data_IF_755336396049
#
_entry.id   IF_755336396049
#
_cell.length_a   1.000
_cell.length_b   1.000
_cell.length_c   1.000
_cell.angle_alpha   90.00
_cell.angle_beta   90.00
_cell.angle_gamma   90.00
#
_symmetry.space_group_name_H-M   'P 1'
#
loop_
_entity.id
_entity.type
_entity.pdbx_description
1 polymer ?
#
# COMPACT_ATOMS: atom_id res chain seq x y z
N UNK A 1 2.19 -14.90 -0.13
CA UNK A 1 0.64 -14.88 -0.75
C UNK A 1 -0.45 -14.29 0.74
N UNK A 2 -1.27 -14.12 0.58
CA UNK A 2 -2.14 -13.31 1.82
C UNK A 2 -3.50 -14.25 1.19
N UNK A 3 -4.06 -14.61 2.32
CA UNK A 3 -5.19 -15.46 3.04
C UNK A 3 -5.96 -14.84 3.52
N UNK A 4 -7.03 -14.73 3.00
CA UNK A 4 -8.49 -13.81 3.62
C UNK A 4 -9.64 -14.90 4.10
N UNK A 5 -9.99 -15.39 5.29
CA UNK A 5 -10.81 -16.48 5.24
C UNK A 5 -12.12 -15.90 6.72
N UNK A 6 -13.48 -15.49 5.43
CA UNK A 6 -14.60 -15.21 6.41
C UNK A 6 -14.29 -14.39 7.04
N UNK A 7 -13.56 -12.99 6.85
CA UNK A 7 -13.29 -11.72 7.66
C UNK A 7 -14.85 -11.04 7.36
N UNK A 8 -14.81 -10.47 9.09
CA UNK A 8 -16.22 -9.48 8.77
C UNK A 8 -15.47 -8.66 10.03
N UNK A 9 -16.00 -7.17 9.47
CA UNK A 9 -15.56 -6.15 10.44
C UNK A 9 -16.65 -5.74 10.86
N UNK A 10 -16.84 -4.76 12.29
CA UNK A 10 -18.27 -4.33 12.29
C UNK A 10 -17.52 -3.23 13.51
N UNK A 11 -18.18 -1.88 13.24
CA UNK A 11 -17.75 -0.73 13.92
C UNK A 11 -18.95 0.21 14.76
N UNK A 12 -19.10 0.13 16.06
CA UNK A 12 -20.14 0.94 16.41
C UNK A 12 -21.51 0.33 15.49
N UNK A 13 -21.45 -0.81 15.61
CA UNK A 13 -22.85 -1.50 14.74
C UNK A 13 -23.07 -1.42 13.54
N UNK A 14 -22.15 -0.90 12.66
CA UNK A 14 -22.17 -0.81 11.20
C UNK A 14 -20.94 -1.91 11.03
N UNK A 15 -21.54 -2.68 10.18
CA UNK A 15 -21.14 -3.97 9.45
C UNK A 15 -19.89 -3.38 8.24
N UNK A 16 -18.96 -3.16 8.25
CA UNK A 16 -18.00 -2.91 6.66
C UNK A 16 -17.14 -3.60 5.82
N UNK A 17 -17.55 -5.07 6.41
CA UNK A 17 -16.96 -6.17 5.83
C UNK A 17 -17.75 -7.36 5.96
N UNK A 18 -18.15 -7.84 5.00
CA UNK A 18 -19.45 -8.88 5.47
C UNK A 18 -18.57 -10.60 4.45
N UNK A 19 -18.38 -11.23 5.67
CA UNK A 19 -17.76 -12.87 5.15
C UNK A 19 -16.58 -13.30 4.29
N UNK A 20 -15.47 -12.04 3.90
CA UNK A 20 -14.73 -11.52 2.92
C UNK A 20 -13.45 -12.67 3.06
N UNK A 21 -13.38 -13.60 1.80
CA UNK A 21 -12.82 -14.73 1.51
C UNK A 21 -12.10 -14.55 0.20
N UNK A 22 -10.79 -14.19 0.22
CA UNK A 22 -9.91 -14.72 -0.92
C UNK A 22 -8.96 -15.14 -0.94
N UNK A 23 -7.89 -15.93 -1.45
CA UNK A 23 -6.50 -16.04 -1.87
C UNK A 23 -5.92 -14.98 -2.65
N UNK A 24 -4.64 -14.38 -2.27
CA UNK A 24 -3.58 -13.53 -3.15
C UNK A 24 -2.51 -13.84 -3.37
N UNK A 25 -2.43 -14.40 -4.44
CA UNK A 25 -1.18 -14.81 -5.04
C UNK A 25 0.05 -14.30 -4.83
N UNK A 26 1.38 -14.58 -4.77
CA UNK A 26 2.59 -13.85 -4.91
C UNK A 26 3.22 -13.44 -5.84
N UNK A 27 4.02 -12.83 -5.82
CA UNK A 27 4.44 -12.05 -7.30
C UNK A 27 3.22 -11.78 -8.48
N UNK A 28 2.13 -11.07 -7.70
CA UNK A 28 1.52 -10.98 -8.75
C UNK A 28 0.74 -9.41 -8.11
N UNK A 29 -0.04 -8.52 -9.16
CA UNK A 29 -0.57 -7.58 -8.45
C UNK A 29 -2.45 -7.90 -8.66
N UNK A 30 -2.67 -7.44 -7.52
CA UNK A 30 -3.64 -7.80 -7.34
C UNK A 30 -4.80 -6.03 -7.31
N UNK A 31 -6.02 -5.87 -8.05
CA UNK A 31 -6.70 -4.78 -8.05
C UNK A 31 -7.86 -4.59 -7.39
N UNK A 32 -7.85 -3.93 -6.28
CA UNK A 32 -9.23 -4.12 -5.58
C UNK A 32 -10.17 -2.36 -5.98
N UNK A 33 -11.26 -2.94 -6.87
CA UNK A 33 -11.96 -1.67 -6.72
C UNK A 33 -13.67 -1.29 -6.42
N UNK A 34 -13.98 -0.64 -6.78
CA UNK A 34 -15.39 0.04 -5.77
C UNK A 34 -15.84 1.00 -5.23
N UNK A 35 -16.66 1.62 -4.92
CA UNK A 35 -16.91 3.02 -5.19
C UNK A 35 -16.67 3.37 -3.40
N UNK A 36 -15.89 4.83 -2.71
CA UNK A 36 -15.77 4.92 -1.83
C UNK A 36 -16.84 4.57 -0.68
N UNK A 37 -15.97 4.42 0.56
CA UNK A 37 -16.83 3.71 1.54
C UNK A 37 -17.25 2.44 1.01
N UNK A 38 -16.87 1.98 0.53
CA UNK A 38 -16.83 0.15 -0.16
C UNK A 38 -16.34 -0.61 1.08
N UNK A 39 -15.26 -0.18 1.81
CA UNK A 39 -14.58 -1.16 2.66
C UNK A 39 -13.03 -1.43 1.87
N UNK A 40 -12.74 -1.16 0.63
CA UNK A 40 -11.48 -1.23 0.70
C UNK A 40 -10.33 -1.00 1.52
N UNK A 41 -10.29 0.42 1.73
CA UNK A 41 -8.93 0.91 2.78
C UNK A 41 -8.92 0.27 4.20
N UNK A 42 -10.40 -0.19 4.60
CA UNK A 42 -10.68 -0.86 5.76
C UNK A 42 -10.20 -2.46 5.78
N UNK A 43 -10.63 -3.37 4.65
CA UNK A 43 -9.44 -4.27 4.45
C UNK A 43 -8.25 -4.20 3.91
N UNK A 44 -7.98 -3.13 3.79
CA UNK A 44 -6.42 -2.96 3.66
C UNK A 44 -5.50 -3.09 5.13
N UNK A 45 -6.51 -2.29 5.79
CA UNK A 45 -5.85 -1.95 7.23
C UNK A 45 -5.95 -3.51 8.30
N UNK A 46 -7.07 -4.04 7.87
CA UNK A 46 -6.73 -5.24 8.33
C UNK A 46 -6.04 -6.27 7.94
N UNK A 47 -5.20 -6.18 6.74
CA UNK A 47 -4.02 -6.58 6.13
C UNK A 47 -2.68 -6.24 6.96
N UNK A 48 -3.12 -4.92 7.07
CA UNK A 48 -1.98 -4.69 8.12
C UNK A 48 -1.58 -4.96 8.98
N UNK A 49 -2.77 -5.11 9.35
CA UNK A 49 -2.51 -5.26 11.05
C UNK A 49 -3.34 -4.04 12.12
N UNK A 50 -3.50 -3.04 10.99
CA UNK A 50 -4.13 -1.74 11.76
C UNK A 50 -4.97 -1.61 12.31
N UNK A 51 -6.87 -2.65 11.91
CA UNK A 51 -7.53 -2.93 12.89
C UNK A 51 -7.83 -4.37 12.70
N UNK A 52 -8.26 -5.05 13.84
CA UNK A 52 -8.32 -6.32 14.26
C UNK A 52 -9.84 -6.88 13.24
N UNK A 53 -9.87 -7.85 12.54
CA UNK A 53 -11.52 -8.29 12.18
C UNK A 53 -12.44 -8.70 13.47
N UNK A 54 -13.55 -8.31 13.13
CA UNK A 54 -14.90 -8.76 14.12
C UNK A 54 -14.57 -10.49 14.31
N UNK A 55 -14.89 -10.94 13.31
CA UNK A 55 -14.42 -12.51 12.61
C UNK A 55 -13.69 -12.59 11.60
N UNK A 56 -13.59 -14.19 11.53
CA UNK A 56 -12.63 -14.46 10.83
C UNK A 56 -10.87 -14.50 11.03
N UNK A 57 -10.47 -14.84 9.74
CA UNK A 57 -8.38 -14.98 10.34
C UNK A 57 -8.23 -14.41 8.87
N UNK A 58 -7.17 -13.12 8.91
CA UNK A 58 -5.94 -13.20 7.68
C UNK A 58 -4.50 -13.47 7.81
N UNK A 59 -4.35 -14.19 6.92
CA UNK A 59 -2.69 -14.52 6.91
C UNK A 59 -1.57 -14.49 5.64
N UNK A 60 -0.83 -13.40 6.27
CA UNK A 60 0.27 -13.30 4.85
C UNK A 60 1.39 -13.83 5.54
N UNK A 61 1.77 -14.67 4.42
CA UNK A 61 3.55 -14.75 4.38
C UNK A 61 2.97 -16.50 5.11
N UNK A 62 2.15 -16.88 5.58
CA UNK A 62 1.70 -17.90 6.48
C UNK A 62 1.77 -17.80 8.10
N UNK A 63 1.92 -16.69 8.14
CA UNK A 63 1.53 -15.98 9.61
C UNK A 63 0.26 -14.95 9.87
N UNK A 64 -0.20 -15.95 10.77
CA UNK A 64 -1.99 -14.65 11.20
C UNK A 64 -1.61 -13.66 11.80
N UNK A 65 -2.23 -12.59 10.91
CA UNK A 65 -2.37 -11.30 11.76
C UNK A 65 -2.93 -10.98 12.81
N UNK A 66 -2.82 -10.36 13.92
CA UNK A 66 -3.38 -10.42 15.23
C UNK A 66 -3.15 -11.87 16.23
N UNK A 67 -2.76 -12.53 15.90
CA UNK A 67 -2.07 -14.09 16.74
C UNK A 67 -0.59 -14.43 16.39
N UNK A 68 -0.09 -14.36 15.44
CA UNK A 68 1.03 -14.83 15.44
C UNK A 68 2.26 -13.91 15.02
N UNK A 69 1.54 -12.57 14.77
CA UNK A 69 2.31 -10.96 14.59
C UNK A 69 1.11 -10.17 14.56
N UNK A 70 1.45 -8.70 15.50
CA UNK A 70 0.96 -7.52 15.68
C UNK A 70 0.72 -7.26 13.86
N UNK A 71 1.65 -6.90 13.32
CA UNK A 71 1.91 -6.41 12.15
C UNK A 71 2.49 -7.84 10.94
N UNK A 72 2.18 -7.37 9.83
CA UNK A 72 2.96 -8.48 8.89
C UNK A 72 4.51 -7.94 8.54
N UNK A 73 5.30 -8.91 8.76
CA UNK A 73 7.05 -8.54 8.61
C UNK A 73 6.75 -8.10 6.75
N UNK A 74 7.91 -7.71 6.68
CA UNK A 74 8.39 -7.03 4.98
C UNK A 74 6.99 -6.59 4.32
N UNK A 75 6.34 -5.75 4.88
CA UNK A 75 5.09 -4.63 4.21
C UNK A 75 5.56 -3.55 3.82
N UNK A 76 5.72 -2.90 2.71
CA UNK A 76 5.11 -1.68 2.35
C UNK A 76 3.90 -1.01 2.12
N UNK A 77 3.32 0.39 2.78
CA UNK A 77 1.94 0.36 2.71
C UNK A 77 2.33 2.11 2.63
N UNK A 78 0.87 2.14 1.65
CA UNK A 78 0.62 3.39 1.42
C UNK A 78 -0.77 3.44 1.85
N UNK A 79 -1.96 3.93 3.27
CA UNK A 79 -3.17 3.77 3.23
C UNK A 79 -3.15 5.62 3.62
N UNK A 80 -4.48 6.20 2.70
CA UNK A 80 -4.94 7.22 3.11
C UNK A 80 -3.56 8.55 2.58
N UNK A 81 -3.76 9.68 3.54
CA UNK A 81 -2.34 10.42 3.18
C UNK A 81 -1.46 9.78 4.14
N UNK A 82 0.12 9.72 3.73
CA UNK A 82 1.54 9.36 4.27
C UNK A 82 1.30 10.66 5.22
N UNK A 83 1.50 10.64 6.20
CA UNK A 83 1.36 10.79 7.53
C UNK A 83 3.01 11.65 7.73
N UNK A 84 3.80 13.09 7.12
CA UNK A 84 5.24 13.67 7.49
C UNK A 84 4.80 14.50 8.54
N UNK A 85 6.69 14.23 8.77
CA UNK A 85 6.85 16.05 9.88
C UNK A 85 6.96 17.05 8.52
N UNK A 86 6.16 18.21 9.08
CA UNK A 86 5.59 18.86 7.85
C UNK A 86 7.20 19.46 7.53
N UNK A 87 8.22 19.86 8.68
CA UNK A 87 9.32 21.29 8.71
C UNK A 87 10.09 20.16 8.67
N UNK A 88 10.65 18.76 8.46
CA UNK A 88 11.57 18.41 7.86
C UNK A 88 11.37 18.34 5.98
N UNK A 89 12.44 17.94 5.92
CA UNK A 89 12.57 17.65 4.20
C UNK A 89 12.15 15.95 4.10
N UNK A 90 11.91 16.04 2.79
CA UNK A 90 11.92 14.48 2.47
C UNK A 90 12.79 13.39 3.15
N UNK A 91 14.15 13.73 2.76
CA UNK A 91 15.17 12.76 3.48
C UNK A 91 15.34 12.57 4.87
N UNK A 92 14.89 13.54 5.23
CA UNK A 92 15.33 13.50 6.96
C UNK A 92 13.88 12.93 7.61
N UNK A 93 12.46 13.03 7.19
CA UNK A 93 11.28 12.03 7.37
C UNK A 93 11.82 10.22 7.00
N UNK A 94 12.24 10.32 5.69
CA UNK A 94 12.32 8.24 5.59
C UNK A 94 13.79 8.38 6.39
N UNK A 95 14.68 9.16 6.52
CA UNK A 95 15.58 8.66 7.39
C UNK A 95 15.49 8.41 8.68
N UNK A 96 14.48 9.06 9.21
CA UNK A 96 13.88 9.10 10.65
C UNK A 96 13.49 7.67 11.12
N UNK A 97 12.75 7.43 9.94
CA UNK A 97 12.00 6.31 10.15
C UNK A 97 12.97 5.00 9.56
N UNK A 98 13.99 5.04 9.06
CA UNK A 98 15.08 3.94 9.04
C UNK A 98 16.01 4.17 10.46
N UNK A 99 16.28 4.82 10.82
CA UNK A 99 17.13 5.14 12.13
C UNK A 99 16.23 4.50 13.49
N UNK A 100 15.32 4.45 13.17
CA UNK A 100 14.09 3.84 14.23
C UNK A 100 14.32 2.17 13.39
N UNK A 101 13.96 1.78 13.31
CA UNK A 101 13.79 0.34 11.98
C UNK A 101 15.21 -0.15 12.10
N UNK A 102 16.43 0.43 12.18
CA UNK A 102 17.74 0.07 11.81
C UNK A 102 18.18 -0.80 10.94
N UNK A 103 17.49 -1.08 9.75
CA UNK A 103 17.43 -2.37 8.38
C UNK A 103 18.21 -1.66 7.69
N UNK A 104 17.99 -0.39 7.27
CA UNK A 104 18.91 0.30 5.55
C UNK A 104 19.50 1.24 6.33
N UNK A 105 20.03 1.92 5.24
CA UNK A 105 21.55 2.75 5.49
C UNK A 105 21.14 4.42 5.14
N UNK A 106 21.52 5.11 5.37
CA UNK A 106 21.23 6.69 5.15
C UNK A 106 21.16 6.18 3.25
N UNK A 107 22.11 6.13 2.73
CA UNK A 107 22.30 5.80 1.01
C UNK A 107 21.20 4.94 0.43
N UNK A 108 20.67 3.73 0.71
CA UNK A 108 19.54 3.37 0.77
C UNK A 108 18.11 3.81 0.57
N UNK A 109 18.00 4.74 1.48
CA UNK A 109 16.76 5.85 2.03
C UNK A 109 17.11 6.95 0.25
N UNK A 110 18.04 6.89 0.07
CA UNK A 110 18.32 7.97 -1.06
C UNK A 110 17.93 7.44 -2.25
N UNK A 111 18.63 6.05 -2.47
CA UNK A 111 18.36 5.44 -3.58
C UNK A 111 16.58 5.15 -3.83
N UNK A 112 16.10 4.99 -2.97
CA UNK A 112 14.44 4.79 -2.58
C UNK A 112 13.79 6.13 -3.29
N UNK A 113 14.43 7.54 -2.74
CA UNK A 113 14.18 8.57 -3.25
C UNK A 113 14.17 8.60 -4.72
N UNK A 114 15.27 8.61 -5.61
CA UNK A 114 15.93 8.75 -6.39
C UNK A 114 14.79 7.78 -7.63
N UNK A 115 14.65 6.65 -7.39
CA UNK A 115 13.47 5.63 -7.65
C UNK A 115 12.36 5.96 -8.35
N UNK A 116 11.60 7.03 -7.42
CA UNK A 116 10.31 7.37 -7.17
C UNK A 116 10.91 8.92 -8.23
N UNK A 117 11.70 9.45 -8.34
CA UNK A 117 11.88 10.30 -8.92
C UNK A 117 12.02 11.63 -8.04
N UNK A 118 12.29 11.57 -6.94
CA UNK A 118 12.57 12.82 -5.62
C UNK A 118 13.97 12.60 -5.81
N UNK A 119 14.56 13.85 -5.28
CA UNK A 119 15.93 14.59 -5.61
C UNK A 119 16.23 14.38 -3.73
N UNK A 120 17.06 13.55 -3.33
CA UNK A 120 17.75 13.39 -1.73
C UNK A 120 17.75 14.50 -0.91
N UNK A 121 18.61 15.40 -1.97
CA UNK A 121 19.28 16.31 -1.17
C UNK A 121 18.55 17.92 -1.42
N UNK A 122 17.56 17.78 -1.85
CA UNK A 122 16.07 18.69 -1.72
C UNK A 122 15.85 19.53 -0.55
N UNK A 123 16.90 20.34 0.09
CA UNK A 123 16.24 20.94 1.40
C UNK A 123 14.72 21.80 1.90
N UNK A 124 13.75 21.48 0.54
CA UNK A 124 12.67 21.76 0.74
C UNK A 124 12.00 21.16 1.50
N UNK A 125 11.25 21.53 3.05
CA UNK A 125 10.12 20.72 3.94
C UNK A 125 9.08 20.31 3.09
N UNK A 126 8.43 19.64 3.79
CA UNK A 126 7.47 18.71 3.01
C UNK A 126 6.05 19.26 2.95
N UNK A 127 6.05 19.90 3.57
CA UNK A 127 4.78 21.19 4.27
C UNK A 127 4.40 22.02 2.58
N UNK A 128 5.55 22.57 2.02
CA UNK A 128 5.88 23.03 0.67
C UNK A 128 6.02 21.75 -1.22
N UNK A 129 5.71 20.74 -0.15
CA UNK A 129 5.65 19.53 -1.58
C UNK A 129 4.31 19.69 -1.78
N UNK A 130 4.38 19.62 -3.78
CA UNK A 130 2.92 18.98 -4.42
C UNK A 130 2.52 17.81 -3.38
N UNK A 131 1.05 17.84 -3.94
CA UNK A 131 0.46 16.31 -3.63
C UNK A 131 1.23 15.35 -4.50
N UNK A 132 1.85 15.01 -5.93
CA UNK A 132 2.29 14.07 -5.91
C UNK A 132 4.06 14.09 -5.49
N UNK A 133 4.14 15.29 -5.21
CA UNK A 133 5.62 15.08 -4.47
C UNK A 133 5.52 13.93 -2.75
N UNK A 134 4.57 14.56 -2.52
CA UNK A 134 3.79 13.78 -1.36
C UNK A 134 3.66 12.29 -1.53
N UNK A 135 3.16 11.82 -2.83
CA UNK A 135 2.46 10.44 -2.80
C UNK A 135 4.30 10.11 -3.51
N UNK A 136 5.04 10.43 -4.19
CA UNK A 136 6.22 10.11 -4.22
C UNK A 136 6.44 9.81 -3.24
N UNK A 137 7.11 10.53 -1.84
CA UNK A 137 7.51 10.19 -0.79
C UNK A 137 6.86 9.39 -0.19
N UNK A 138 5.50 9.13 -0.23
CA UNK A 138 4.95 8.14 0.14
C UNK A 138 5.30 6.78 -0.43
N UNK A 139 5.08 6.42 -1.41
CA UNK A 139 6.05 5.43 -2.20
C UNK A 139 7.47 5.19 -1.56
N UNK A 140 8.51 6.31 -1.75
CA UNK A 140 10.02 6.14 -1.38
C UNK A 140 10.06 5.03 -0.06
N UNK A 141 8.94 6.03 0.95
CA UNK A 141 8.98 4.90 2.29
C UNK A 141 8.13 3.95 2.25
N UNK A 142 7.23 3.62 1.34
CA UNK A 142 6.54 2.06 1.22
C UNK A 142 7.72 1.09 0.88
N UNK A 143 8.73 1.21 0.20
CA UNK A 143 9.29 0.24 -1.20
C UNK A 143 10.78 0.49 -0.13
N UNK A 144 11.75 1.92 0.83
CA UNK A 144 12.70 1.68 0.91
C UNK A 144 13.31 0.64 1.43
N UNK A 145 12.68 -0.32 2.13
CA UNK A 145 13.25 -1.25 3.37
C UNK A 145 12.83 -2.90 2.31
N UNK A 146 12.53 -2.46 0.65
CA UNK A 146 12.40 -4.01 -0.53
C UNK A 146 11.29 -4.63 0.34
N UNK A 147 10.26 -4.50 0.22
CA UNK A 147 9.21 -4.90 0.81
C UNK A 147 8.75 -6.26 -0.08
N UNK A 148 8.26 -7.44 0.60
CA UNK A 148 7.83 -8.50 -0.49
C UNK A 148 6.69 -8.24 -0.75
N UNK A 149 5.87 -7.48 -0.05
CA UNK A 149 4.40 -7.08 0.15
C UNK A 149 4.16 -5.69 -0.12
N UNK A 150 3.11 -5.21 -1.32
CA UNK A 150 3.08 -3.57 -1.11
C UNK A 150 1.42 -3.35 -0.79
N UNK A 151 1.11 -2.69 0.26
CA UNK A 151 -0.44 -2.36 -0.01
C UNK A 151 -0.29 -1.07 -0.38
N UNK A 152 -1.20 -1.07 -1.63
CA UNK A 152 -1.41 0.74 -1.72
C UNK A 152 -2.68 1.30 -2.02
N UNK A 153 -3.03 2.34 -1.56
CA UNK A 153 -4.11 2.51 -1.37
C UNK A 153 -4.42 4.16 -2.33
N UNK A 154 -5.21 4.37 -3.49
CA UNK A 154 -4.44 5.34 -4.51
C UNK A 154 -3.27 5.90 -4.55
N UNK A 155 -2.21 5.11 -5.08
CA UNK A 155 -1.18 5.61 -5.58
C UNK A 155 -1.03 6.75 -6.33
N UNK A 156 -1.79 6.24 -7.51
CA UNK A 156 -1.49 7.85 -8.51
C UNK A 156 -2.34 8.83 -8.06
N UNK A 157 -2.81 9.13 -7.26
CA UNK A 157 -3.37 10.36 -6.52
C UNK A 157 -2.84 11.67 -6.39
N UNK A 158 -3.22 12.23 -7.50
CA UNK A 158 -2.45 14.02 -7.17
C UNK A 158 -0.71 13.90 -7.88
N UNK A 159 -1.00 12.85 -8.62
CA UNK A 159 0.05 12.91 -9.73
C UNK A 159 -0.32 13.17 -11.33
N UNK A 160 0.47 14.00 -12.29
CA UNK A 160 -0.03 13.83 -13.51
C UNK A 160 0.46 13.30 -14.22
N UNK A 161 0.00 13.37 -15.79
CA UNK A 161 -0.18 12.51 -16.89
C UNK A 161 1.44 11.32 -16.46
N UNK A 162 2.49 12.47 -16.56
CA UNK A 162 4.02 11.64 -16.53
C UNK A 162 3.92 11.16 -15.29
N UNK A 163 3.63 11.34 -13.99
CA UNK A 163 3.95 10.83 -12.97
C UNK A 163 3.34 9.33 -13.22
N UNK A 164 2.05 9.00 -13.63
CA UNK A 164 1.06 8.22 -13.27
C UNK A 164 2.00 7.29 -14.16
N UNK A 165 2.56 7.58 -15.65
CA UNK A 165 2.91 6.50 -16.49
C UNK A 165 4.34 5.73 -15.96
N UNK A 166 5.15 6.66 -14.88
CA UNK A 166 6.42 6.13 -14.03
C UNK A 166 6.00 5.83 -12.82
N UNK A 167 4.83 6.02 -12.40
CA UNK A 167 4.46 4.99 -11.25
C UNK A 167 4.29 3.74 -12.01
N UNK A 168 3.20 3.68 -12.84
CA UNK A 168 3.21 2.05 -13.61
C UNK A 168 4.18 1.41 -13.92
N UNK A 169 5.00 1.84 -14.61
CA UNK A 169 6.40 1.60 -15.15
C UNK A 169 7.11 1.17 -13.73
N UNK A 170 7.02 1.82 -12.67
CA UNK A 170 7.68 1.21 -11.46
C UNK A 170 7.25 -0.09 -11.01
N UNK A 171 5.67 0.12 -10.41
CA UNK A 171 4.96 -0.86 -9.98
C UNK A 171 5.20 -2.33 -10.96
N UNK A 172 5.18 -2.28 -12.82
CA UNK A 172 5.52 -3.36 -13.33
C UNK A 172 7.28 -3.88 -12.83
N UNK A 173 7.81 -3.16 -12.85
CA UNK A 173 9.43 -3.55 -12.44
C UNK A 173 9.12 -4.18 -11.06
N UNK A 174 8.75 -3.45 -9.94
CA UNK A 174 8.23 -4.40 -8.31
C UNK A 174 8.00 -5.91 -8.70
N UNK A 175 6.87 -5.96 -10.03
CA UNK A 175 6.46 -7.24 -9.82
C UNK A 175 7.22 -8.52 -10.46
N UNK A 176 7.94 -7.67 -12.18
CA UNK A 176 8.97 -8.45 -12.66
C UNK A 176 10.19 -8.60 -11.53
N UNK A 177 10.34 -8.35 -10.04
CA UNK A 177 11.40 -8.69 -9.45
C UNK A 177 10.39 -9.76 -8.40
N UNK A 178 9.18 -9.95 -8.59
CA UNK A 178 8.73 -10.85 -7.65
C UNK A 178 7.91 -10.40 -6.39
N UNK A 179 8.02 -9.23 -6.24
CA UNK A 179 7.02 -8.51 -5.55
C UNK A 179 6.07 -8.63 -5.89
N UNK A 180 5.05 -8.83 -4.41
CA UNK A 180 3.33 -8.80 -4.78
C UNK A 180 2.68 -7.41 -4.08
N UNK A 181 1.76 -6.88 -4.83
CA UNK A 181 0.98 -5.66 -4.75
C UNK A 181 -0.01 -5.94 -4.48
N UNK A 182 -0.68 -5.45 -3.55
CA UNK A 182 -2.27 -4.57 -3.81
C UNK A 182 -2.39 -3.93 -3.74
N UNK A 183 -3.25 -3.46 -4.75
CA UNK A 183 -3.52 -1.48 -5.09
C UNK A 183 -5.22 -1.66 -5.39
N UNK A 184 -5.48 -0.32 -4.38
CA UNK A 184 -6.77 0.22 -4.70
C UNK A 184 -6.92 1.04 -5.73
N UNK A 185 -7.53 1.29 -6.67
CA UNK A 185 -7.57 2.55 -7.79
C UNK A 185 -8.99 2.49 -8.16
N UNK A 186 -9.40 3.95 -8.54
CA UNK A 186 -10.65 4.10 -8.69
C UNK A 186 -10.44 4.68 -10.70
N UNK A 187 -9.35 4.03 -10.89
CA UNK A 187 -9.02 4.36 -12.44
C UNK A 187 -8.90 3.14 -13.08
N UNK A 188 -10.16 2.75 -13.98
CA UNK A 188 -10.12 1.58 -14.88
C UNK A 188 -8.95 1.71 -15.63
N UNK A 189 -8.49 2.48 -16.18
CA UNK A 189 -6.95 2.68 -17.03
C UNK A 189 -5.22 1.93 -16.27
N UNK A 190 -5.73 2.08 -15.13
CA UNK A 190 -4.40 1.52 -14.07
C UNK A 190 -4.81 0.09 -13.68
N UNK A 191 -5.93 0.06 -13.19
CA UNK A 191 -6.15 -1.26 -13.02
C UNK A 191 -6.01 -2.03 -14.39
N UNK A 192 -6.45 -1.71 -15.94
CA UNK A 192 -6.06 -2.36 -16.84
C UNK A 192 -4.95 -2.78 -17.04
N UNK A 193 -3.65 -1.72 -17.14
CA UNK A 193 -2.50 -1.91 -17.03
C UNK A 193 -1.55 -2.42 -16.01
N UNK A 194 -2.06 -3.25 -14.79
CA UNK A 194 -1.64 -3.14 -14.07
C UNK A 194 -1.68 -4.60 -13.19
N UNK A 195 -2.99 -4.83 -13.31
CA UNK A 195 -3.38 -5.65 -12.58
C UNK A 195 -3.35 -7.06 -13.19
N UNK A 196 -3.12 -8.22 -12.47
CA UNK A 196 -3.04 -9.66 -12.81
C UNK A 196 -4.49 -10.39 -12.68
N UNK A 197 -5.69 -9.70 -11.41
CA UNK A 197 -6.26 -9.79 -10.65
C UNK A 197 -7.09 -9.11 -10.22
N UNK A 198 -8.17 -8.83 -10.83
CA UNK A 198 -9.27 -7.82 -9.94
C UNK A 198 -10.38 -8.16 -9.19
N UNK A 199 -10.64 -7.57 -7.79
CA UNK A 199 -11.47 -7.70 -6.85
C UNK A 199 -12.42 -6.49 -6.99
N UNK A 200 -13.89 -6.62 -6.95
CA UNK A 200 -14.62 -5.83 -6.99
C UNK A 200 -15.58 -5.77 -5.53
N UNK A 201 -14.66 -4.59 -4.31
CA UNK A 201 -15.63 -4.58 -2.91
C UNK A 201 -17.16 -3.53 -3.12
N UNK A 202 -18.08 -3.84 -2.87
CA UNK A 202 -19.55 -3.35 -3.24
C UNK A 202 -19.71 -3.33 -1.34
N UNK A 203 -20.07 -2.68 -0.80
CA UNK A 203 -20.73 -2.42 0.47
C UNK A 203 -20.31 -3.59 1.29
N UNK A 204 -19.04 -3.71 1.57
CA UNK A 204 -18.51 -4.54 2.35
C UNK A 204 -18.23 -6.43 1.81
N UNK A 205 -18.96 -6.47 0.39
CA UNK A 205 -18.94 -7.85 -0.29
C UNK A 205 -17.63 -8.17 -1.00
N UNK A 206 -16.53 -8.53 -1.31
CA UNK A 206 -15.38 -8.93 -2.12
C UNK A 206 -16.25 -9.69 -3.16
N UNK A 207 -16.28 -9.64 -4.64
CA UNK A 207 -16.29 -10.94 -5.73
C UNK A 207 -15.17 -10.48 -6.60
N UNK A 208 -14.63 -11.59 -7.16
CA UNK A 208 -13.96 -11.57 -8.40
C UNK A 208 -14.86 -11.00 -9.53
N UNK A 209 -14.03 -9.76 -10.18
CA UNK A 209 -13.98 -9.61 -11.18
C UNK A 209 -13.56 -10.40 -12.61
N UNK A 210 -14.03 -10.47 -13.60
CA UNK A 210 -13.52 -11.14 -15.06
C UNK A 210 -13.00 -10.23 -15.73
#
# INVERSE_FOLDING_TARGET
>A
MIQINDVSLTIKKTEILRNVTVSLEQGKIHGLIGRNGSGKTMLMKCICGFVKPTEGTITVNGKQVGRDCDFPDSVGIIIETPGFIPYYSGYKNLKLLADLRKKITGEQVKEAMERVGLEPELKRHVRKYSLGMRQRLGLAQAIMEEPELLVLDEPMNGLDKEGVADMRSYLLALKAEGKTILIASHSTEDIAVLCDTVWEMDKGVLTRKE
#
